data_IF_959831150906
#
_entry.id   IF_959831150906
#
_cell.length_a   1.000
_cell.length_b   1.000
_cell.length_c   1.000
_cell.angle_alpha   90.00
_cell.angle_beta   90.00
_cell.angle_gamma   90.00
#
_symmetry.space_group_name_H-M   'P 1'
#
loop_
_entity.id
_entity.type
_entity.pdbx_description
1 polymer ?
#
# COMPACT_ATOMS: atom_id res chain seq x y z
N UNK A 1 33.18 -49.36 -39.40
CA UNK A 1 32.73 -49.73 -37.92
C UNK A 1 33.63 -48.80 -36.85
N UNK A 2 33.44 -47.63 -36.76
CA UNK A 2 34.62 -46.91 -35.94
C UNK A 2 33.92 -45.52 -35.46
N UNK A 3 34.25 -45.43 -34.31
CA UNK A 3 34.30 -44.41 -33.41
C UNK A 3 34.06 -42.65 -33.78
N UNK A 4 33.12 -42.30 -32.33
CA UNK A 4 34.25 -40.79 -31.75
C UNK A 4 33.84 -39.54 -32.77
N UNK A 5 33.00 -38.67 -32.68
CA UNK A 5 33.19 -37.28 -31.56
C UNK A 5 32.03 -36.69 -31.11
N UNK A 6 32.36 -35.91 -29.87
CA UNK A 6 31.37 -35.06 -29.58
C UNK A 6 32.43 -33.39 -30.01
N UNK A 7 31.45 -32.41 -30.50
CA UNK A 7 31.80 -30.84 -30.09
C UNK A 7 30.35 -30.02 -30.14
N UNK A 8 30.62 -29.50 -28.57
CA UNK A 8 29.19 -28.97 -28.36
C UNK A 8 29.58 -27.13 -29.13
N UNK A 9 28.95 -26.21 -29.38
CA UNK A 9 29.06 -25.13 -28.77
C UNK A 9 27.87 -24.38 -27.85
N UNK A 10 28.92 -23.60 -26.96
CA UNK A 10 28.00 -22.95 -25.72
C UNK A 10 26.70 -21.64 -25.96
N UNK A 11 25.43 -22.18 -25.79
CA UNK A 11 24.84 -21.16 -25.76
C UNK A 11 24.13 -20.69 -24.29
N UNK A 12 24.38 -20.12 -23.61
CA UNK A 12 24.36 -18.75 -22.57
C UNK A 12 22.52 -18.82 -22.87
N UNK A 13 21.73 -19.49 -22.24
CA UNK A 13 20.27 -19.46 -21.46
C UNK A 13 20.52 -18.09 -20.31
N UNK A 14 20.22 -17.13 -20.69
CA UNK A 14 19.83 -16.21 -19.93
C UNK A 14 18.49 -16.18 -19.75
N UNK A 15 17.82 -17.04 -19.08
CA UNK A 15 16.84 -17.24 -18.33
C UNK A 15 16.35 -15.59 -17.72
N UNK A 16 15.60 -14.83 -18.38
CA UNK A 16 15.14 -13.37 -18.05
C UNK A 16 13.48 -14.02 -16.59
N UNK A 17 14.29 -13.71 -15.67
CA UNK A 17 13.71 -13.92 -14.38
C UNK A 17 12.43 -12.98 -14.65
N UNK A 18 11.26 -13.20 -14.86
CA UNK A 18 10.23 -12.59 -15.04
C UNK A 18 9.72 -12.44 -13.87
N UNK A 19 10.37 -11.13 -13.30
CA UNK A 19 9.82 -10.44 -12.38
C UNK A 19 8.28 -9.75 -12.55
N UNK A 20 7.16 -10.40 -12.45
CA UNK A 20 6.00 -9.83 -13.11
C UNK A 20 5.69 -8.63 -11.45
N UNK A 21 6.30 -7.40 -12.03
CA UNK A 21 5.89 -6.48 -11.57
C UNK A 21 4.76 -6.13 -11.40
N UNK A 22 4.34 -5.71 -10.71
CA UNK A 22 2.63 -5.95 -10.78
C UNK A 22 1.80 -4.57 -11.50
N UNK A 23 2.74 -3.86 -11.65
CA UNK A 23 3.15 -2.16 -12.00
C UNK A 23 2.61 -1.81 -13.26
N UNK A 24 2.52 -2.86 -14.65
CA UNK A 24 2.71 -2.65 -16.03
C UNK A 24 1.35 -2.57 -16.36
N UNK A 25 0.41 -2.07 -16.22
CA UNK A 25 -0.84 -1.84 -16.65
C UNK A 25 -0.66 -0.45 -17.51
N UNK A 26 -0.51 -0.10 -18.29
CA UNK A 26 -0.61 0.62 -19.76
C UNK A 26 -1.44 1.55 -19.10
N UNK A 27 -1.93 3.05 -18.97
CA UNK A 27 -2.42 3.58 -18.66
C UNK A 27 -3.06 4.21 -20.15
N UNK A 28 -4.30 3.57 -20.28
CA UNK A 28 -5.63 4.10 -21.34
C UNK A 28 -5.45 5.16 -20.96
N UNK A 29 -5.27 6.22 -21.52
CA UNK A 29 -5.28 7.62 -21.20
C UNK A 29 -6.88 7.80 -21.33
N UNK A 30 -7.22 8.01 -20.56
CA UNK A 30 -9.14 8.19 -20.60
C UNK A 30 -9.13 9.68 -21.56
N UNK A 31 -10.12 9.33 -22.52
CA UNK A 31 -10.24 10.87 -23.86
C UNK A 31 -10.11 12.06 -22.70
N UNK A 32 -9.25 13.11 -23.08
CA UNK A 32 -9.31 14.07 -22.51
C UNK A 32 -10.83 14.87 -22.81
N UNK A 33 -11.55 15.41 -21.45
CA UNK A 33 -12.44 15.89 -21.42
C UNK A 33 -12.75 17.25 -21.85
N UNK A 34 -13.66 17.46 -22.95
CA UNK A 34 -13.73 18.97 -23.00
C UNK A 34 -14.06 19.85 -22.14
N UNK A 35 -13.42 20.90 -22.18
CA UNK A 35 -13.19 22.06 -21.11
C UNK A 35 -15.14 22.17 -21.22
N UNK A 36 -16.43 22.15 -22.24
CA UNK A 36 -17.23 22.64 -22.04
C UNK A 36 -17.73 21.70 -21.45
N UNK A 37 -17.60 20.04 -21.25
CA UNK A 37 -18.29 19.13 -20.66
C UNK A 37 -17.95 19.21 -18.80
N UNK A 38 -16.40 19.58 -18.62
CA UNK A 38 -16.12 20.17 -17.31
C UNK A 38 -17.28 20.90 -16.71
N UNK A 39 -17.46 22.03 -17.47
CA UNK A 39 -18.03 23.59 -16.89
C UNK A 39 -19.47 22.93 -16.74
N UNK A 40 -20.20 22.26 -17.55
CA UNK A 40 -21.25 21.95 -17.76
C UNK A 40 -21.31 20.76 -16.12
N UNK A 41 -20.65 20.11 -16.02
CA UNK A 41 -20.56 19.08 -14.67
C UNK A 41 -20.05 19.98 -13.33
N UNK A 42 -19.72 20.95 -13.81
CA UNK A 42 -19.46 21.97 -12.50
C UNK A 42 -20.39 22.87 -12.44
N UNK A 43 -21.53 23.27 -12.80
CA UNK A 43 -22.92 23.52 -12.90
C UNK A 43 -23.61 22.98 -12.09
N UNK A 44 -23.68 21.42 -12.57
CA UNK A 44 -24.20 20.42 -11.84
C UNK A 44 -24.20 19.80 -10.98
N UNK A 45 -23.18 19.94 -10.56
CA UNK A 45 -22.77 19.46 -9.22
C UNK A 45 -23.02 20.58 -7.95
N UNK A 46 -22.97 22.47 -8.70
CA UNK A 46 -23.15 23.11 -7.52
C UNK A 46 -24.67 23.29 -7.29
N UNK A 47 -25.49 22.70 -8.43
CA UNK A 47 -26.95 22.50 -8.65
C UNK A 47 -27.20 21.41 -7.23
N UNK A 48 -26.79 20.22 -7.81
CA UNK A 48 -27.05 19.39 -6.94
C UNK A 48 -26.61 19.18 -5.51
N UNK A 49 -25.51 20.05 -5.28
CA UNK A 49 -24.94 20.15 -3.44
C UNK A 49 -24.43 21.12 -3.39
N UNK A 50 -25.99 22.60 -3.06
CA UNK A 50 -25.77 23.71 -2.70
C UNK A 50 -24.96 24.26 -1.72
N UNK A 51 -24.24 23.16 -0.65
CA UNK A 51 -24.21 23.03 0.23
C UNK A 51 -22.65 23.33 0.57
N UNK A 52 -21.89 22.55 -0.90
CA UNK A 52 -20.74 22.57 -1.27
C UNK A 52 -20.08 23.75 -1.88
N UNK A 53 -18.60 24.07 -1.79
CA UNK A 53 -18.17 25.05 -2.28
C UNK A 53 -16.84 24.29 -3.33
N UNK A 54 -17.10 24.54 -4.59
CA UNK A 54 -15.82 24.04 -5.91
C UNK A 54 -14.65 25.08 -5.64
N UNK A 55 -13.75 25.04 -4.66
CA UNK A 55 -12.72 25.78 -4.59
C UNK A 55 -11.55 25.19 -5.36
N UNK A 56 -10.27 26.24 -5.73
CA UNK A 56 -9.83 25.18 -5.79
C UNK A 56 -8.26 23.83 -5.42
N UNK A 57 -8.87 24.28 -4.18
CA UNK A 57 -8.96 23.12 -2.87
C UNK A 57 -9.51 21.93 -3.07
N UNK A 58 -10.71 22.16 -3.25
CA UNK A 58 -11.70 20.70 -3.55
C UNK A 58 -11.91 20.38 -4.75
N UNK A 59 -11.66 21.06 -5.56
CA UNK A 59 -12.16 20.77 -7.00
C UNK A 59 -11.17 19.49 -7.25
N UNK A 60 -11.47 18.53 -7.94
CA UNK A 60 -10.90 17.40 -8.26
C UNK A 60 -9.70 18.23 -9.45
N UNK A 61 -8.47 17.39 -10.38
CA UNK A 61 -7.43 17.80 -11.45
C UNK A 61 -8.61 17.17 -12.74
N UNK A 62 -8.48 18.14 -13.60
CA UNK A 62 -9.08 17.21 -14.97
C UNK A 62 -8.91 15.95 -15.14
N UNK A 63 -7.44 15.46 -14.99
CA UNK A 63 -6.51 14.39 -15.26
C UNK A 63 -7.61 13.05 -14.12
N UNK A 64 -8.14 13.47 -13.39
CA UNK A 64 -9.02 12.51 -12.06
C UNK A 64 -10.47 12.55 -12.84
N UNK A 65 -10.92 13.86 -13.11
CA UNK A 65 -11.98 13.89 -13.89
C UNK A 65 -12.58 12.79 -14.68
N UNK A 66 -11.28 13.11 -15.86
CA UNK A 66 -11.71 12.62 -16.76
C UNK A 66 -11.17 10.83 -16.64
N UNK A 67 -10.45 10.34 -16.21
CA UNK A 67 -10.34 8.64 -15.60
C UNK A 67 -11.74 8.05 -14.87
N UNK A 68 -12.38 9.63 -13.94
CA UNK A 68 -13.49 8.78 -13.44
C UNK A 68 -14.51 9.09 -14.39
N UNK A 69 -14.68 9.45 -15.31
CA UNK A 69 -15.94 10.17 -16.31
C UNK A 69 -15.61 8.87 -17.38
N UNK A 70 -14.45 8.24 -17.84
CA UNK A 70 -14.60 6.45 -18.52
C UNK A 70 -14.43 5.96 -17.59
N UNK A 71 -14.31 5.75 -16.63
CA UNK A 71 -15.23 4.60 -15.71
C UNK A 71 -16.42 4.38 -15.94
N UNK A 72 -17.21 5.71 -15.31
CA UNK A 72 -18.55 5.73 -15.57
C UNK A 72 -18.91 5.45 -16.73
N UNK A 73 -18.80 5.51 -18.15
CA UNK A 73 -19.39 5.81 -18.99
C UNK A 73 -18.80 4.17 -19.43
N UNK A 74 -17.86 3.06 -19.03
CA UNK A 74 -18.01 1.70 -19.78
C UNK A 74 -18.54 0.81 -18.45
N UNK A 75 -18.90 1.35 -17.28
CA UNK A 75 -19.12 1.04 -16.04
C UNK A 75 -18.24 -0.31 -15.52
N UNK A 76 -16.89 0.41 -15.80
CA UNK A 76 -15.51 -0.54 -15.76
C UNK A 76 -14.90 0.59 -14.50
N UNK A 77 -15.02 0.14 -13.37
CA UNK A 77 -14.72 0.96 -12.18
C UNK A 77 -13.45 0.15 -11.70
N UNK A 78 -12.38 0.96 -11.63
CA UNK A 78 -11.18 0.60 -11.28
C UNK A 78 -10.58 2.03 -10.00
N UNK A 79 -9.88 0.94 -8.85
CA UNK A 79 -9.30 1.52 -7.86
C UNK A 79 -7.86 3.18 -8.79
N UNK A 80 -8.38 4.11 -8.13
CA UNK A 80 -7.65 5.04 -8.50
C UNK A 80 -6.53 5.35 -7.72
N UNK A 81 -5.40 5.30 -8.15
CA UNK A 81 -4.05 5.36 -7.34
C UNK A 81 -3.65 7.09 -6.18
N UNK A 82 -3.48 6.64 -5.34
CA UNK A 82 -3.81 8.16 -4.10
C UNK A 82 -3.12 9.42 -5.51
N UNK A 83 -1.71 8.79 -6.02
CA UNK A 83 -0.82 9.62 -6.80
C UNK A 83 -1.49 10.43 -7.29
N UNK A 84 -3.08 10.27 -8.31
CA UNK A 84 -3.84 10.80 -9.10
C UNK A 84 -4.98 11.13 -8.53
N UNK A 85 -5.26 11.33 -7.24
CA UNK A 85 -6.44 11.93 -6.95
C UNK A 85 -6.10 13.00 -6.08
N UNK A 86 -5.67 13.97 -7.41
CA UNK A 86 -4.81 15.67 -6.81
C UNK A 86 -5.97 16.42 -7.29
N UNK A 87 -5.82 17.61 -6.27
CA UNK A 87 -6.64 18.53 -6.70
C UNK A 87 -6.38 19.22 -7.87
N UNK A 88 -6.93 20.54 -8.42
CA UNK A 88 -6.43 21.62 -9.44
C UNK A 88 -5.49 21.84 -8.57
N UNK A 89 -5.19 22.64 -7.72
CA UNK A 89 -4.32 23.44 -7.64
C UNK A 89 -3.35 22.52 -7.17
N UNK A 90 -3.21 21.11 -6.79
CA UNK A 90 -1.62 20.03 -6.32
C UNK A 90 -2.00 19.48 -7.04
N UNK A 91 -2.27 19.53 -8.75
CA UNK A 91 -1.40 18.65 -9.85
C UNK A 91 0.01 18.20 -9.96
N UNK A 92 0.39 18.93 -9.54
CA UNK A 92 2.01 18.33 -9.28
C UNK A 92 2.54 18.06 -7.90
N UNK A 93 2.12 18.37 -6.87
CA UNK A 93 2.40 18.04 -4.99
C UNK A 93 1.35 17.23 -4.71
N UNK A 94 2.56 16.01 -4.40
CA UNK A 94 1.71 14.95 -3.44
C UNK A 94 3.00 14.79 -2.29
N UNK A 95 2.15 15.06 -1.13
CA UNK A 95 2.90 14.83 -0.06
C UNK A 95 1.77 14.18 1.24
N UNK A 96 1.89 12.90 1.02
CA UNK A 96 1.19 12.30 2.25
C UNK A 96 1.71 11.52 3.43
N UNK A 97 2.01 12.55 4.56
CA UNK A 97 2.42 12.13 5.67
C UNK A 97 2.00 12.55 6.63
N UNK A 98 0.60 12.32 6.80
CA UNK A 98 -0.51 12.47 7.36
C UNK A 98 -1.37 11.92 7.29
N UNK A 99 -2.46 11.32 8.19
CA UNK A 99 -3.72 11.00 8.35
C UNK A 99 -4.79 11.74 7.94
N UNK A 100 -4.10 13.58 7.91
CA UNK A 100 -4.84 14.83 7.04
C UNK A 100 -4.73 14.53 5.82
N UNK A 101 -4.08 14.31 4.89
CA UNK A 101 -3.38 13.63 3.77
C UNK A 101 -4.25 13.00 3.18
N UNK A 102 -4.72 11.89 4.01
CA UNK A 102 -5.60 11.03 3.70
C UNK A 102 -7.03 11.24 3.13
N UNK A 103 -7.08 12.03 4.41
CA UNK A 103 -8.47 12.73 4.09
C UNK A 103 -9.23 13.32 3.53
N UNK A 104 -8.16 14.11 2.69
CA UNK A 104 -8.10 15.28 1.59
C UNK A 104 -7.90 14.88 0.12
N UNK A 105 -7.43 13.56 0.03
CA UNK A 105 -7.20 12.82 -0.86
C UNK A 105 -8.52 12.02 -1.35
N UNK A 106 -9.40 11.09 0.03
CA UNK A 106 -10.11 10.74 -0.24
C UNK A 106 -11.32 11.43 -0.67
N UNK A 107 -11.30 12.73 -0.05
CA UNK A 107 -12.61 14.28 -0.44
C UNK A 107 -12.62 14.11 -1.41
N UNK A 108 -10.79 14.50 -2.52
CA UNK A 108 -11.24 14.85 -3.84
C UNK A 108 -11.85 13.84 -4.82
N UNK A 109 -11.57 12.61 -4.19
CA UNK A 109 -12.11 11.46 -5.18
C UNK A 109 -13.40 11.30 -4.96
N UNK A 110 -13.80 11.84 -3.73
CA UNK A 110 -15.80 11.80 -3.63
C UNK A 110 -16.29 12.96 -4.58
N UNK A 111 -16.02 13.95 -4.61
CA UNK A 111 -16.51 14.90 -5.28
C UNK A 111 -16.06 14.83 -7.09
N UNK A 112 -14.69 14.32 -7.07
CA UNK A 112 -14.68 13.33 -8.93
C UNK A 112 -15.97 12.48 -9.28
N UNK A 113 -16.19 11.60 -7.88
CA UNK A 113 -17.20 10.63 -8.77
C UNK A 113 -18.78 11.47 -8.40
N UNK A 114 -18.93 11.96 -8.15
CA UNK A 114 -20.10 12.89 -7.40
C UNK A 114 -20.54 13.51 -8.90
N UNK A 115 -19.24 14.27 -9.18
CA UNK A 115 -19.00 15.18 -10.13
C UNK A 115 -19.61 14.49 -11.70
N UNK A 116 -19.22 13.21 -11.70
CA UNK A 116 -19.56 12.41 -12.91
C UNK A 116 -20.69 11.62 -12.85
N UNK A 117 -21.72 11.67 -11.68
CA UNK A 117 -22.63 11.28 -11.56
C UNK A 117 -22.65 9.29 -11.35
N UNK A 118 -21.38 9.01 -10.19
CA UNK A 118 -21.46 7.66 -10.10
C UNK A 118 -21.96 7.64 -8.70
N UNK A 119 -21.69 8.42 -7.98
CA UNK A 119 -22.45 8.04 -6.75
C UNK A 119 -22.83 9.53 -5.97
N UNK A 120 -23.93 9.18 -5.32
CA UNK A 120 -24.11 10.61 -4.48
C UNK A 120 -23.18 11.04 -3.54
N UNK A 121 -22.63 12.34 -3.58
CA UNK A 121 -21.95 12.71 -2.38
C UNK A 121 -21.77 12.40 -1.05
N UNK A 122 -22.95 12.41 -0.31
CA UNK A 122 -23.49 12.18 0.91
C UNK A 122 -22.80 10.59 1.35
N UNK A 123 -23.33 9.54 0.40
CA UNK A 123 -22.55 8.44 0.87
C UNK A 123 -21.01 8.13 0.07
N UNK A 124 -20.14 8.86 -0.32
CA UNK A 124 -19.25 8.57 -0.72
C UNK A 124 -18.44 9.15 0.83
N UNK A 125 -18.95 10.72 1.02
CA UNK A 125 -18.73 11.07 2.20
C UNK A 125 -18.52 10.27 3.58
N UNK A 126 -19.50 9.35 3.55
CA UNK A 126 -20.38 8.18 4.51
C UNK A 126 -18.97 7.38 4.27
N UNK A 127 -18.68 6.85 3.23
CA UNK A 127 -17.57 5.65 3.06
C UNK A 127 -16.07 6.47 3.81
N UNK A 128 -15.24 7.83 3.19
CA UNK A 128 -14.72 8.06 3.74
C UNK A 128 -14.71 8.83 5.06
N UNK A 129 -15.38 9.17 5.82
CA UNK A 129 -15.49 9.45 6.76
C UNK A 129 -15.37 7.83 8.04
N UNK A 130 -15.95 6.97 7.30
CA UNK A 130 -15.82 5.78 8.15
C UNK A 130 -14.44 5.22 8.40
N UNK A 131 -13.57 5.61 7.09
CA UNK A 131 -11.81 5.25 6.93
C UNK A 131 -11.12 5.87 7.67
N UNK A 132 -11.40 7.53 7.59
CA UNK A 132 -10.48 8.21 8.26
C UNK A 132 -10.60 8.04 9.83
N UNK A 133 -12.19 7.97 10.20
CA UNK A 133 -11.81 7.78 11.89
C UNK A 133 -11.66 6.51 12.31
N UNK A 134 -11.23 5.48 11.36
CA UNK A 134 -10.81 4.25 11.93
C UNK A 134 -9.21 4.21 11.23
N UNK A 135 -8.61 4.91 10.66
CA UNK A 135 -6.80 5.48 10.62
C UNK A 135 -6.65 6.14 12.23
N UNK A 136 -7.58 7.17 12.13
CA UNK A 136 -7.34 8.02 13.50
C UNK A 136 -7.75 7.65 14.86
N UNK A 137 -8.10 6.14 15.33
CA UNK A 137 -7.85 5.71 16.46
C UNK A 137 -6.50 5.32 17.20
N UNK A 138 -7.06 6.47 18.05
CA UNK A 138 -5.54 6.35 19.08
C UNK A 138 -5.85 5.09 20.42
N UNK A 139 -4.98 4.49 20.21
CA UNK A 139 -4.74 3.17 21.55
C UNK A 139 -3.83 3.75 22.37
N UNK A 140 -4.01 3.08 23.95
CA UNK A 140 -3.11 2.96 25.00
C UNK A 140 -1.64 2.67 24.58
N UNK A 141 -0.72 3.76 25.09
CA UNK A 141 0.86 3.02 25.06
C UNK A 141 0.97 1.56 25.41
N UNK A 142 0.56 1.32 26.85
CA UNK A 142 0.34 -0.36 27.31
C UNK A 142 0.11 -1.24 26.15
N UNK A 143 -1.29 -0.86 25.73
CA UNK A 143 -2.43 -1.95 24.64
C UNK A 143 -0.72 -2.78 23.63
N UNK A 144 0.69 -2.13 23.15
CA UNK A 144 1.26 -2.34 22.56
C UNK A 144 0.67 -2.44 21.24
N UNK A 145 -0.73 -1.87 20.61
CA UNK A 145 -1.42 -1.58 19.60
C UNK A 145 -0.57 -0.30 18.89
N UNK A 146 -0.64 0.19 17.14
CA UNK A 146 -0.22 0.76 16.58
C UNK A 146 -1.71 1.18 15.87
N UNK A 147 -1.73 2.28 14.99
CA UNK A 147 -2.42 2.16 14.39
C UNK A 147 -2.29 2.02 12.89
N UNK A 148 -2.65 1.76 11.91
CA UNK A 148 -2.48 1.22 10.43
C UNK A 148 -1.55 2.60 9.78
N UNK A 149 -0.60 2.02 9.29
CA UNK A 149 0.17 2.89 8.57
C UNK A 149 -0.07 3.86 6.90
N UNK A 150 0.22 4.82 6.44
CA UNK A 150 -0.24 4.96 5.40
C UNK A 150 0.04 3.98 4.31
N UNK A 151 0.60 3.14 4.27
CA UNK A 151 1.15 2.01 3.18
C UNK A 151 -0.15 0.93 3.81
N UNK A 152 -0.25 0.57 4.56
CA UNK A 152 -1.77 -0.62 5.22
C UNK A 152 -2.91 0.55 4.59
N UNK A 153 -3.02 1.33 4.62
CA UNK A 153 -4.26 2.25 4.56
C UNK A 153 -4.28 2.60 3.02
N UNK A 154 -3.43 3.12 2.04
CA UNK A 154 -3.56 2.72 0.99
C UNK A 154 -3.47 0.84 0.21
N UNK A 155 -3.15 -0.04 1.25
CA UNK A 155 -3.50 -1.22 0.82
C UNK A 155 -5.26 -1.46 0.67
N UNK A 156 -5.54 -0.98 2.15
CA UNK A 156 -7.14 -1.33 2.06
C UNK A 156 -8.03 -0.75 1.45
N UNK A 157 -7.57 0.44 0.72
CA UNK A 157 -8.20 1.32 0.22
C UNK A 157 -8.50 0.72 -1.27
N UNK A 158 -7.32 0.29 -1.93
CA UNK A 158 -7.04 -0.16 -2.99
C UNK A 158 -7.83 -2.13 -2.81
N UNK A 159 -8.10 -2.56 -2.07
CA UNK A 159 -8.81 -3.65 -1.95
C UNK A 159 -10.19 -3.67 -1.36
N UNK A 160 -10.14 -2.32 -1.04
CA UNK A 160 -12.03 -2.10 -0.48
C UNK A 160 -12.72 -1.52 -1.83
N UNK A 161 -12.25 -0.88 -2.46
CA UNK A 161 -12.68 -0.60 -3.68
C UNK A 161 -12.61 -1.29 -5.10
N UNK A 162 -11.39 -2.59 -5.13
CA UNK A 162 -11.71 -3.60 -6.16
C UNK A 162 -12.82 -4.33 -5.49
N UNK A 163 -13.26 -4.47 -3.88
CA UNK A 163 -14.43 -5.46 -4.17
C UNK A 163 -16.09 -4.58 -3.90
N UNK A 164 -15.66 -2.97 -3.75
CA UNK A 164 -17.00 -2.28 -4.13
C UNK A 164 -17.11 -2.54 -5.82
N UNK A 165 -16.11 -2.60 -6.57
CA UNK A 165 -16.09 -2.58 -7.73
C UNK A 165 -16.56 -4.29 -8.71
N UNK A 166 -15.99 -4.87 -7.82
CA UNK A 166 -16.66 -6.12 -8.14
C UNK A 166 -17.96 -6.39 -7.77
N UNK A 167 -18.57 -6.26 -6.70
CA UNK A 167 -20.12 -6.22 -6.05
C UNK A 167 -20.98 -5.45 -7.63
N UNK A 168 -20.24 -4.15 -7.79
CA UNK A 168 -20.97 -3.15 -8.79
C UNK A 168 -21.21 -4.08 -10.47
N UNK A 169 -20.11 -4.75 -10.75
CA UNK A 169 -20.25 -5.54 -11.90
C UNK A 169 -20.61 -6.85 -12.04
N UNK A 170 -20.89 -7.58 -11.17
CA UNK A 170 -21.18 -8.96 -10.83
C UNK A 170 -22.62 -8.85 -10.71
N UNK A 171 -23.45 -7.96 -10.07
CA UNK A 171 -24.54 -7.85 -9.12
C UNK A 171 -25.36 -7.28 -9.97
N UNK A 172 -25.12 -6.56 -11.05
CA UNK A 172 -25.28 -5.44 -11.87
C UNK A 172 -26.43 -3.80 -10.70
N UNK A 173 -25.34 -3.94 -9.59
CA UNK A 173 -25.41 -3.07 -8.66
C UNK A 173 -25.34 -1.71 -8.48
N UNK A 174 -25.89 -0.38 -7.95
CA UNK A 174 -24.99 0.80 -8.24
C UNK A 174 -24.27 0.71 -7.13
N UNK A 175 -23.43 2.04 -8.00
CA UNK A 175 -22.41 2.10 -6.51
C UNK A 175 -22.41 2.44 -5.07
N UNK A 176 -23.95 2.85 -5.34
CA UNK A 176 -24.06 3.55 -3.87
C UNK A 176 -24.87 2.66 -3.38
N UNK A 177 -25.31 1.28 -3.59
CA UNK A 177 -25.53 0.05 -3.06
C UNK A 177 -24.33 -0.59 -2.04
N UNK A 178 -23.36 -0.63 -3.19
CA UNK A 178 -21.80 -1.28 -2.54
C UNK A 178 -21.52 -0.38 -1.79
N UNK A 179 -21.43 0.92 -2.03
CA UNK A 179 -20.98 2.16 -1.00
C UNK A 179 -21.81 1.62 0.29
N UNK A 180 -23.25 1.36 0.29
CA UNK A 180 -24.05 0.97 1.68
C UNK A 180 -23.59 -0.13 2.16
N UNK A 181 -23.24 -1.08 1.74
CA UNK A 181 -22.93 -2.30 2.28
C UNK A 181 -21.38 -2.45 2.79
N UNK A 182 -20.24 -1.80 1.89
CA UNK A 182 -18.68 -1.13 2.66
C UNK A 182 -18.67 -0.26 3.85
N UNK A 183 -19.84 0.40 4.03
CA UNK A 183 -19.84 1.36 4.82
C UNK A 183 -21.12 0.88 6.13
N UNK A 184 -21.70 0.37 6.34
CA UNK A 184 -23.03 0.12 7.66
C UNK A 184 -22.79 -1.40 7.68
N UNK A 185 -23.19 -2.32 6.46
CA UNK A 185 -23.69 -3.64 6.45
C UNK A 185 -22.31 -4.64 6.82
N UNK A 186 -20.93 -4.34 6.24
CA UNK A 186 -20.05 -4.90 6.08
C UNK A 186 -18.56 -4.46 7.15
N UNK A 187 -18.40 -5.37 7.78
CA UNK A 187 -17.02 -5.36 8.67
C UNK A 187 -15.51 -5.51 8.19
N UNK A 188 -15.64 -5.64 6.77
CA UNK A 188 -14.38 -5.81 5.98
C UNK A 188 -13.72 -4.17 6.37
N UNK A 189 -14.15 -3.11 5.68
CA UNK A 189 -13.37 -1.69 6.06
C UNK A 189 -12.40 -1.76 8.01
N UNK A 190 -13.73 -2.14 8.74
CA UNK A 190 -12.87 -2.33 10.14
C UNK A 190 -11.78 -3.29 9.98
N UNK A 191 -11.65 -4.26 9.91
CA UNK A 191 -11.31 -5.37 9.74
C UNK A 191 -9.56 -5.38 9.06
N UNK A 192 -9.76 -4.31 7.35
CA UNK A 192 -8.75 -4.07 7.08
C UNK A 192 -7.98 -3.02 7.65
N UNK A 193 -8.58 -1.96 8.49
CA UNK A 193 -7.94 -0.63 9.43
C UNK A 193 -7.62 -0.87 10.78
N UNK A 194 -8.09 -2.32 11.43
CA UNK A 194 -7.79 -2.51 12.67
C UNK A 194 -6.75 -2.19 13.13
N UNK A 195 -6.52 -2.07 14.36
CA UNK A 195 -4.95 -1.95 14.99
C UNK A 195 -4.22 -3.09 14.93
N UNK A 196 -2.58 -2.85 14.40
CA UNK A 196 -1.38 -3.53 14.90
C UNK A 196 -0.45 -3.71 15.97
N UNK A 197 -0.25 -5.04 15.87
CA UNK A 197 1.08 -4.83 17.03
C UNK A 197 2.26 -4.03 16.89
N UNK A 198 2.41 -3.45 17.78
CA UNK A 198 3.84 -3.11 17.67
C UNK A 198 5.28 -3.72 17.29
N UNK A 199 5.81 -3.43 16.72
CA UNK A 199 6.79 -4.48 15.93
C UNK A 199 8.19 -4.34 17.65
N UNK A 200 8.16 -5.99 18.01
CA UNK A 200 9.08 -5.61 19.05
C UNK A 200 10.20 -4.83 18.70
N UNK A 201 10.70 -4.04 19.35
CA UNK A 201 12.13 -3.38 19.22
C UNK A 201 13.06 -4.77 19.67
N UNK A 202 13.72 -5.52 18.79
CA UNK A 202 15.23 -5.99 18.89
C UNK A 202 15.86 -5.19 19.34
N UNK A 203 16.26 -4.62 20.40
CA UNK A 203 17.08 -4.03 20.51
C UNK A 203 19.03 -4.64 19.86
N UNK A 204 18.83 -4.05 19.00
CA UNK A 204 20.31 -4.27 18.58
C UNK A 204 21.51 -3.87 19.22
N UNK A 205 21.96 -4.64 20.47
CA UNK A 205 23.13 -4.48 21.41
C UNK A 205 24.13 -3.06 20.53
N UNK A 206 24.07 -1.99 20.99
CA UNK A 206 25.07 -1.17 20.63
C UNK A 206 26.51 -2.15 20.41
N UNK A 207 26.60 -1.99 18.84
CA UNK A 207 28.60 -1.61 18.67
C UNK A 207 28.94 -0.86 19.09
N UNK A 208 29.55 -0.77 20.40
CA UNK A 208 30.76 0.16 21.14
C UNK A 208 31.81 -1.06 20.09
N UNK A 209 32.16 0.15 19.04
CA UNK A 209 33.32 -0.02 18.05
C UNK A 209 34.41 -0.43 18.81
N UNK A 210 34.87 -1.36 19.54
CA UNK A 210 35.86 -2.21 20.13
C UNK A 210 36.85 -2.55 18.89
N UNK A 211 37.73 -1.84 18.48
CA UNK A 211 39.07 -2.07 18.40
C UNK A 211 39.92 -3.18 19.38
N UNK A 212 39.04 -4.45 18.50
CA UNK A 212 39.74 -5.75 19.76
C UNK A 212 39.27 -7.17 19.03
N UNK A 213 40.42 -7.84 18.45
CA UNK A 213 40.30 -9.03 18.16
C UNK A 213 39.79 -9.83 19.10
N UNK A 214 39.23 -11.02 18.54
CA UNK A 214 39.27 -12.43 18.83
C UNK A 214 38.02 -13.12 19.35
N UNK A 215 36.90 -13.34 18.41
CA UNK A 215 35.99 -14.25 18.49
C UNK A 215 35.69 -15.08 17.47
N UNK A 216 35.92 -14.57 15.95
CA UNK A 216 35.80 -15.92 14.97
C UNK A 216 36.74 -16.84 14.86
N UNK A 217 37.62 -17.26 15.86
CA UNK A 217 38.53 -17.95 15.21
C UNK A 217 38.20 -19.25 16.62
N UNK A 218 37.26 -18.93 17.29
CA UNK A 218 37.20 -19.84 18.24
C UNK A 218 35.86 -21.23 18.08
N UNK A 219 35.20 -20.24 16.92
CA UNK A 219 33.91 -21.16 16.27
C UNK A 219 34.65 -21.97 15.04
N UNK A 220 35.75 -21.76 14.52
CA UNK A 220 36.02 -22.37 13.39
C UNK A 220 36.91 -23.73 13.49
N UNK A 221 37.52 -23.50 14.64
CA UNK A 221 38.63 -24.44 15.23
C UNK A 221 37.89 -25.27 16.28
N UNK A 222 36.48 -25.38 16.63
CA UNK A 222 35.90 -26.61 16.89
C UNK A 222 34.92 -27.53 15.59
N UNK A 223 35.05 -27.49 14.99
CA UNK A 223 34.40 -28.38 13.95
C UNK A 223 35.41 -28.78 13.04
N UNK A 224 36.81 -29.24 13.29
CA UNK A 224 37.74 -29.65 12.79
C UNK A 224 38.28 -30.79 13.86
N UNK A 225 37.85 -31.80 13.86
CA UNK A 225 37.42 -33.01 14.46
C UNK A 225 38.95 -34.03 13.96
N UNK A 226 39.63 -34.33 14.45
CA UNK A 226 40.86 -36.10 15.09
C UNK A 226 41.21 -35.60 15.92
N UNK A 227 41.31 -37.46 16.59
CA UNK A 227 41.62 -38.18 18.16
C UNK A 227 43.31 -38.04 17.35
N UNK A 228 43.48 -38.31 18.86
CA UNK A 228 45.26 -38.89 19.13
C UNK A 228 45.74 -38.65 19.85
N UNK A 229 46.17 -39.39 20.99
CA UNK A 229 47.41 -39.90 21.62
C UNK A 229 47.06 -39.36 23.38
N UNK A 230 46.63 -40.07 24.48
CA UNK A 230 47.70 -40.41 25.94
C UNK A 230 49.03 -39.88 25.99
N UNK A 231 48.94 -39.65 27.46
CA UNK A 231 50.29 -39.33 28.21
C UNK A 231 50.67 -38.47 29.12
N UNK A 232 50.58 -37.85 30.19
CA UNK A 232 50.91 -38.54 31.21
C UNK A 232 51.73 -38.04 32.63
N UNK A 233 51.39 -37.93 33.62
CA UNK A 233 52.29 -37.97 35.38
C UNK A 233 53.13 -36.12 35.16
N UNK A 234 52.92 -36.00 36.13
CA UNK A 234 52.45 -36.25 37.93
C UNK A 234 53.06 -34.67 38.77
N UNK A 235 52.41 -34.56 39.91
CA UNK A 235 52.91 -34.37 40.71
C UNK A 235 53.07 -32.64 40.90
N UNK A 236 52.89 -31.93 42.31
CA UNK A 236 52.92 -32.29 43.45
C UNK A 236 53.85 -31.39 44.41
N UNK A 237 53.01 -30.82 45.10
CA UNK A 237 53.44 -30.16 46.86
C UNK A 237 53.24 -28.82 47.12
N UNK A 238 53.19 -27.72 47.48
CA UNK A 238 52.95 -27.54 49.18
C UNK A 238 53.59 -27.28 49.74
N UNK A 239 53.31 -26.09 50.22
CA UNK A 239 54.12 -25.33 51.17
C UNK A 239 55.38 -24.26 50.93
N UNK A 240 54.76 -22.61 51.58
CA UNK A 240 53.99 -22.24 52.73
C UNK A 240 55.40 -22.19 53.74
N UNK A 241 55.76 -20.81 54.29
CA UNK A 241 55.40 -20.23 55.02
C UNK A 241 54.81 -18.61 54.44
#
# INVERSE_FOLDING_TARGET
MTHWSSSAPSAASTSPATTSDPSSWVESFAPKLTSAKLLEMKQQFTKDYTSEILSPNTMPSLRLISLAAHQESKKEYRWIPWKHRLTEERAADLQISRVSGVQRLLAVHDVALAMVGSAHLARLKAYSNKFVHLLSQRYDPSSGLRAPGILEAQQADCKLWQQIFALVSDKGGKLNGALYDFTEIRGEMASLLQARAKPLQISRWPDKGNKGKGLGKFLVDAWKGKPGASKGKSEGKDKGP
#
